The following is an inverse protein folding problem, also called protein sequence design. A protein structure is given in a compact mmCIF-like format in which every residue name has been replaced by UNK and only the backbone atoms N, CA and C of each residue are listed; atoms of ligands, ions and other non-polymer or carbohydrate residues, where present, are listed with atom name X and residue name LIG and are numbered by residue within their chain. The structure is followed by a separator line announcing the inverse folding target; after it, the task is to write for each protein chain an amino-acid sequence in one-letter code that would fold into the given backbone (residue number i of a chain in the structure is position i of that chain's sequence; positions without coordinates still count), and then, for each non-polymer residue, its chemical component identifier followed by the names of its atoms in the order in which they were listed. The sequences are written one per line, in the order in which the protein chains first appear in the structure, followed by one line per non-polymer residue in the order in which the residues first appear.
data_IF_710568456140
#
_entry.id   IF_710568456140
#
_cell.length_a   1.000
_cell.length_b   1.000
_cell.length_c   1.000
_cell.angle_alpha   90.00
_cell.angle_beta   90.00
_cell.angle_gamma   90.00
#
_symmetry.space_group_name_H-M   'P 1'
#
loop_
_entity.id
_entity.type
_entity.pdbx_description
1 polymer ?
#
# COMPACT_ATOMS: atom_id res chain seq x y z
N UNK A 1 -15.12 8.89 -15.84
CA UNK A 1 -14.17 9.23 -15.61
C UNK A 1 -13.40 9.03 -16.71
N UNK A 2 -12.02 10.44 -16.90
CA UNK A 2 -11.44 10.35 -18.37
C UNK A 2 -10.35 9.17 -17.95
N UNK A 3 -9.58 9.13 -19.05
CA UNK A 3 -8.35 8.09 -18.91
C UNK A 3 -7.23 9.13 -17.67
N UNK A 4 -6.42 8.48 -17.28
CA UNK A 4 -5.40 9.18 -16.88
C UNK A 4 -4.30 9.57 -17.95
N UNK A 5 -3.75 10.40 -17.37
CA UNK A 5 -2.97 11.23 -18.82
C UNK A 5 -1.24 10.34 -17.44
N UNK A 6 -1.13 9.66 -18.81
CA UNK A 6 0.13 8.77 -19.13
C UNK A 6 1.46 9.18 -19.72
N UNK A 7 2.53 10.37 -19.38
CA UNK A 7 3.60 10.35 -19.19
C UNK A 7 4.89 9.85 -19.20
N UNK A 8 6.07 9.63 -20.20
CA UNK A 8 7.02 8.70 -20.46
C UNK A 8 7.88 9.69 -20.21
N UNK A 9 8.59 9.55 -18.80
CA UNK A 9 9.55 10.32 -18.47
C UNK A 9 10.90 9.82 -17.73
N UNK A 10 12.43 10.54 -17.57
CA UNK A 10 13.75 9.39 -17.64
C UNK A 10 13.71 9.99 -15.94
N UNK A 11 14.36 8.83 -15.13
CA UNK A 11 14.82 9.09 -14.01
C UNK A 11 16.25 9.11 -13.41
N UNK A 12 17.25 10.04 -12.85
CA UNK A 12 18.46 9.68 -12.46
C UNK A 12 18.94 8.24 -11.77
N UNK A 13 17.71 8.18 -10.88
CA UNK A 13 17.93 7.08 -9.72
C UNK A 13 16.42 6.11 -9.29
N UNK A 14 16.65 5.16 -9.47
CA UNK A 14 15.49 4.58 -8.99
C UNK A 14 15.38 3.66 -7.90
N UNK A 15 16.70 3.16 -7.23
CA UNK A 15 17.50 2.61 -6.03
C UNK A 15 17.71 4.03 -5.03
N UNK A 16 16.58 4.28 -4.16
CA UNK A 16 17.34 5.38 -3.16
C UNK A 16 17.31 4.97 -1.87
N UNK A 17 18.15 5.22 -0.92
CA UNK A 17 17.55 5.10 0.35
C UNK A 17 16.29 5.83 0.70
N UNK A 18 15.64 4.97 1.91
CA UNK A 18 14.30 4.97 2.28
C UNK A 18 14.52 4.72 3.92
N UNK A 19 13.31 5.37 4.71
CA UNK A 19 12.78 5.03 6.08
C UNK A 19 12.08 4.14 6.42
N UNK A 20 11.40 3.14 5.06
CA UNK A 20 10.76 1.70 5.64
C UNK A 20 12.09 0.63 5.27
N UNK A 21 13.01 0.94 4.83
CA UNK A 21 13.98 -0.37 4.41
C UNK A 21 15.31 0.48 3.97
N UNK A 22 16.63 -0.25 3.95
CA UNK A 22 17.47 0.16 3.26
C UNK A 22 17.55 1.41 2.14
N UNK A 23 16.49 0.76 0.87
CA UNK A 23 16.58 1.33 -0.22
C UNK A 23 14.70 0.90 -0.30
N UNK A 24 14.28 1.88 -1.20
CA UNK A 24 13.03 1.52 -2.22
C UNK A 24 13.40 2.20 -3.21
N UNK A 25 12.48 1.38 -4.51
CA UNK A 25 12.25 1.11 -5.58
C UNK A 25 10.85 1.55 -6.14
N UNK A 26 10.96 2.85 -6.98
CA UNK A 26 9.63 3.54 -7.51
C UNK A 26 9.96 3.78 -9.28
N UNK A 27 8.76 2.54 -9.77
CA UNK A 27 9.47 2.67 -11.48
C UNK A 27 8.02 3.97 -11.94
N UNK A 28 7.28 3.95 -11.04
CA UNK A 28 6.31 5.08 -11.44
C UNK A 28 6.51 6.23 -10.34
N UNK A 29 5.84 7.16 -10.73
CA UNK A 29 5.01 8.27 -10.08
C UNK A 29 3.70 8.54 -10.18
N UNK A 30 2.90 9.39 -8.97
CA UNK A 30 1.47 8.76 -9.65
C UNK A 30 1.00 7.50 -9.72
N UNK A 31 -0.55 7.23 -8.84
CA UNK A 31 -0.97 5.90 -8.91
C UNK A 31 -2.15 5.60 -9.41
N UNK A 32 -2.81 5.30 -10.25
CA UNK A 32 -4.46 4.90 -10.83
C UNK A 32 -5.55 4.37 -10.06
N UNK A 33 -4.58 3.56 -8.93
CA UNK A 33 -5.57 3.82 -7.63
C UNK A 33 -6.51 4.40 -6.96
N UNK A 34 -6.17 5.37 -6.88
CA UNK A 34 -6.83 7.11 -6.92
C UNK A 34 -7.19 6.93 -5.37
N UNK A 35 -6.55 6.03 -4.55
CA UNK A 35 -7.23 6.00 -2.90
C UNK A 35 -7.65 7.34 -2.30
N UNK A 36 -8.43 8.15 -1.47
CA UNK A 36 -8.99 8.96 -1.09
C UNK A 36 -7.69 9.48 0.06
N UNK A 37 -7.34 8.56 0.68
CA UNK A 37 -6.54 8.54 1.66
C UNK A 37 -4.88 8.52 1.44
N UNK A 38 -4.31 8.48 0.26
CA UNK A 38 -3.34 8.36 0.25
C UNK A 38 -2.01 9.44 0.32
N UNK A 39 -1.51 8.87 1.32
CA UNK A 39 -0.17 9.48 1.53
C UNK A 39 1.00 10.26 0.70
N UNK A 40 1.25 9.17 -0.79
CA UNK A 40 1.74 9.17 -1.59
C UNK A 40 0.78 10.65 -2.81
N UNK A 41 -0.07 10.78 -2.47
CA UNK A 41 -0.37 12.08 -3.19
C UNK A 41 0.61 13.62 -3.14
N UNK A 42 1.59 13.62 -2.30
CA UNK A 42 2.44 14.39 -1.84
C UNK A 42 3.23 14.16 -2.80
N UNK A 43 3.93 13.27 -3.80
CA UNK A 43 4.48 13.37 -4.83
C UNK A 43 4.30 14.16 -5.50
N UNK A 44 2.60 14.13 -5.96
CA UNK A 44 2.34 15.29 -7.02
C UNK A 44 3.32 16.74 -7.05
N UNK A 45 3.13 17.10 -5.81
CA UNK A 45 3.99 18.45 -5.67
C UNK A 45 5.52 18.07 -6.28
N UNK A 46 6.37 17.45 -6.48
CA UNK A 46 7.28 16.78 -6.93
C UNK A 46 7.38 16.82 -8.32
N UNK A 47 6.09 16.39 -8.95
CA UNK A 47 5.78 15.91 -10.52
C UNK A 47 5.48 16.64 -11.68
N UNK A 48 5.22 18.23 -10.78
CA UNK A 48 4.71 19.24 -11.71
C UNK A 48 3.54 18.74 -12.37
N UNK A 49 2.60 18.37 -11.60
CA UNK A 49 1.20 17.51 -12.38
C UNK A 49 0.06 18.69 -11.76
N UNK A 50 -0.58 19.23 -12.72
CA UNK A 50 -2.13 19.89 -13.03
C UNK A 50 -2.94 19.35 -12.45
N UNK A 51 -3.32 17.48 -12.62
CA UNK A 51 -4.15 16.79 -12.31
C UNK A 51 -4.05 15.91 -11.15
N UNK A 52 -5.26 15.10 -10.90
CA UNK A 52 -5.20 15.00 -9.08
C UNK A 52 -4.77 13.67 -9.05
N UNK A 53 -4.69 13.45 -8.03
CA UNK A 53 -3.74 12.25 -7.47
C UNK A 53 -5.27 11.19 -8.12
N UNK A 54 -4.31 9.83 -8.85
CA UNK A 54 -5.32 9.11 -9.18
C UNK A 54 -5.63 9.36 -10.49
N UNK A 55 -5.56 10.72 -11.24
CA UNK A 55 -5.58 10.90 -12.56
C UNK A 55 -4.07 10.90 -13.55
N UNK A 56 -3.01 10.52 -12.95
CA UNK A 56 -2.03 10.49 -13.77
C UNK A 56 -0.86 9.49 -13.18
N UNK A 57 -0.43 9.05 -14.49
CA UNK A 57 0.92 8.34 -14.02
C UNK A 57 2.62 8.82 -14.95
N UNK A 58 3.29 9.43 -14.02
CA UNK A 58 4.70 9.39 -14.71
C UNK A 58 5.30 8.19 -15.00
N UNK A 59 5.85 7.34 -15.95
CA UNK A 59 6.29 6.30 -16.30
C UNK A 59 7.64 6.34 -16.41
N UNK A 60 8.86 5.76 -15.56
CA UNK A 60 10.33 6.14 -15.35
C UNK A 60 10.65 4.98 -16.45
N UNK A 61 10.83 5.26 -17.69
CA UNK A 61 10.75 4.34 -18.77
C UNK A 61 12.13 3.65 -18.81
N UNK A 62 13.46 4.31 -18.28
CA UNK A 62 14.39 4.08 -17.99
C UNK A 62 14.80 3.02 -16.92
N UNK A 63 13.59 2.71 -15.86
CA UNK A 63 13.75 2.50 -14.54
C UNK A 63 14.46 0.78 -14.44
N UNK A 64 14.50 -0.04 -15.90
CA UNK A 64 15.80 -0.91 -15.57
C UNK A 64 16.99 -1.09 -15.90
N UNK A 65 17.08 -0.03 -16.86
CA UNK A 65 18.89 0.14 -16.99
C UNK A 65 19.07 0.56 -16.05
N UNK A 66 18.70 1.46 -15.12
CA UNK A 66 18.77 2.42 -14.35
C UNK A 66 19.06 1.19 -13.22
N UNK A 67 18.14 0.34 -12.67
CA UNK A 67 18.09 -0.26 -11.54
C UNK A 67 19.50 -1.36 -12.17
N UNK A 68 19.25 -1.89 -13.12
CA UNK A 68 20.47 -2.95 -13.58
C UNK A 68 22.14 -2.39 -13.00
N UNK A 69 22.31 -0.90 -13.26
CA UNK A 69 23.46 -0.43 -13.35
C UNK A 69 23.67 -0.31 -11.36
N UNK A 70 22.36 0.08 -10.70
CA UNK A 70 22.60 0.52 -9.34
C UNK A 70 22.38 -0.72 -8.46
N UNK A 71 22.03 -1.82 -9.24
CA UNK A 71 22.02 -3.08 -8.25
C UNK A 71 23.39 -3.86 -8.55
N UNK A 72 24.23 -3.68 -9.91
CA UNK A 72 25.56 -4.42 -9.66
C UNK A 72 26.53 -3.46 -9.03
N UNK A 73 26.23 -2.68 -8.48
CA UNK A 73 27.29 -1.75 -7.67
C UNK A 73 26.81 -1.15 -6.12
N UNK A 74 25.84 -2.36 -5.83
CA UNK A 74 25.09 -2.30 -4.10
C UNK A 74 25.46 -3.42 -3.70
N UNK A 75 25.94 -3.23 -2.75
CA UNK A 75 25.96 -4.98 -1.74
C UNK A 75 24.82 -5.16 -1.56
N UNK A 76 24.16 -6.27 -1.44
CA UNK A 76 22.22 -6.41 -1.33
C UNK A 76 21.44 -6.14 -0.44
N UNK A 77 20.99 -5.28 -0.01
CA UNK A 77 20.35 -4.65 1.02
C UNK A 77 18.80 -5.24 1.33
N UNK A 78 18.32 -4.62 1.94
CA UNK A 78 16.46 -4.63 2.07
C UNK A 78 15.61 -3.12 1.47
N UNK A 79 15.30 -4.14 0.35
CA UNK A 79 14.12 -3.19 -0.44
C UNK A 79 12.67 -3.30 -0.50
N UNK A 80 12.25 -1.79 0.09
CA UNK A 80 10.68 -1.95 -0.30
C UNK A 80 10.23 -1.77 -1.72
N UNK A 81 10.06 -2.53 -2.22
CA UNK A 81 9.10 -2.25 -3.74
C UNK A 81 7.52 -1.44 -3.63
N UNK A 82 7.83 -0.12 -4.34
CA UNK A 82 6.88 0.63 -4.87
C UNK A 82 6.45 1.21 -3.51
N UNK A 83 7.34 2.02 -2.92
CA UNK A 83 6.77 2.69 -1.74
C UNK A 83 5.95 4.26 -1.76
N UNK A 84 6.11 4.74 -2.88
CA UNK A 84 5.12 5.81 -3.41
C UNK A 84 4.78 5.82 -4.21
N UNK A 85 4.04 4.46 -4.99
CA UNK A 85 2.95 4.46 -5.39
C UNK A 85 2.76 2.70 -5.58
N UNK A 86 1.74 2.35 -6.42
CA UNK A 86 1.49 0.45 -6.76
C UNK A 86 2.47 0.38 -7.63
N UNK A 87 2.95 -0.63 -7.69
CA UNK A 87 4.16 -1.25 -8.83
C UNK A 87 2.95 -2.79 -9.34
N UNK A 88 1.47 -2.59 -9.27
CA UNK A 88 1.28 -3.61 -10.08
C UNK A 88 -0.09 -2.77 -10.17
N UNK A 89 -0.52 -1.14 -10.23
CA UNK A 89 -0.90 -0.60 -11.22
C UNK A 89 -1.48 -0.75 -12.40
N UNK A 90 -3.05 -0.28 -13.20
CA UNK A 90 -3.06 -0.56 -14.32
C UNK A 90 -2.15 -0.45 -15.36
N UNK A 91 -1.27 0.23 -15.12
CA UNK A 91 -0.43 1.01 -16.22
C UNK A 91 1.09 -0.12 -16.31
N UNK A 92 1.05 -1.21 -14.98
CA UNK A 92 1.96 -2.07 -15.12
C UNK A 92 1.84 -3.27 -16.19
N UNK A 93 0.37 -3.30 -16.52
CA UNK A 93 -0.37 -4.24 -17.32
C UNK A 93 0.56 -4.45 -18.80
N UNK A 94 1.05 -3.05 -19.73
CA UNK A 94 1.90 -2.52 -20.50
C UNK A 94 2.74 -2.73 -20.24
N UNK A 95 3.40 -1.60 -19.20
CA UNK A 95 4.92 -1.49 -19.21
C UNK A 95 5.57 -2.40 -18.54
N UNK A 96 5.17 -3.19 -17.62
CA UNK A 96 5.82 -4.41 -17.06
C UNK A 96 7.46 -3.71 -16.32
N UNK A 97 7.39 -2.57 -16.13
CA UNK A 97 8.95 -2.26 -15.33
C UNK A 97 8.99 -2.71 -13.99
N UNK A 98 7.94 -2.89 -13.23
CA UNK A 98 7.69 -3.32 -11.57
C UNK A 98 8.20 -4.71 -11.28
N UNK A 99 7.54 -5.55 -13.07
CA UNK A 99 8.62 -7.13 -13.02
C UNK A 99 9.88 -7.43 -13.54
N UNK A 100 9.99 -6.43 -14.29
CA UNK A 100 11.76 -6.69 -15.38
C UNK A 100 12.77 -5.92 -13.67
N UNK A 101 11.79 -4.79 -12.92
CA UNK A 101 12.87 -4.43 -11.95
C UNK A 101 12.71 -5.96 -10.52
N UNK A 102 11.90 -6.41 -10.54
CA UNK A 102 11.25 -7.22 -9.46
C UNK A 102 12.68 -8.35 -9.66
N UNK A 103 12.74 -8.94 -11.04
CA UNK A 103 13.72 -9.51 -11.35
C UNK A 103 14.94 -9.76 -11.29
N UNK A 104 15.06 -8.50 -11.83
CA UNK A 104 16.77 -7.74 -11.33
C UNK A 104 17.25 -7.38 -9.71
N UNK A 105 16.04 -7.22 -8.87
CA UNK A 105 16.34 -7.31 -7.51
C UNK A 105 16.58 -8.37 -7.01
N UNK A 106 15.64 -9.80 -7.29
CA UNK A 106 15.79 -11.18 -7.05
C UNK A 106 17.21 -11.36 -7.58
N UNK A 107 17.09 -11.27 -8.76
CA UNK A 107 18.61 -12.06 -9.31
C UNK A 107 20.03 -11.60 -8.62
N UNK A 108 20.13 -10.34 -8.55
CA UNK A 108 21.06 -9.56 -7.43
C UNK A 108 21.05 -9.83 -5.87
N UNK A 109 20.36 -10.94 -5.36
CA UNK A 109 20.20 -11.26 -4.21
C UNK A 109 19.44 -10.61 -3.23
N UNK A 110 19.15 -9.56 -3.49
CA UNK A 110 18.56 -8.38 -2.68
C UNK A 110 17.18 -8.65 -1.85
N UNK A 111 16.86 -8.61 -0.66
CA UNK A 111 15.81 -8.91 0.54
C UNK A 111 14.69 -7.84 0.18
N UNK A 112 13.69 -8.33 -0.73
CA UNK A 112 12.45 -7.80 -1.28
C UNK A 112 11.06 -7.99 -0.52
N UNK A 113 10.90 -6.64 -0.13
CA UNK A 113 9.29 -6.10 0.61
C UNK A 113 8.59 -5.91 -0.57
N UNK A 114 7.50 -6.29 -0.21
CA UNK A 114 6.51 -6.23 -1.42
C UNK A 114 5.42 -5.79 -1.10
N UNK A 115 4.72 -4.78 -0.74
CA UNK A 115 3.34 -4.45 -0.20
C UNK A 115 2.12 -3.59 -1.91
N UNK A 116 1.10 -4.30 -1.87
CA UNK A 116 0.37 -4.05 -2.80
C UNK A 116 -1.58 -4.29 -2.89
N UNK A 117 -1.83 -3.31 -3.62
CA UNK A 117 -3.57 -3.52 -3.91
C UNK A 117 -3.88 -4.09 -4.69
N UNK A 118 -2.88 -4.26 -5.56
CA UNK A 118 -3.66 -5.17 -7.11
C UNK A 118 -3.39 -6.18 -6.83
N UNK A 119 -4.58 -7.17 -7.63
CA UNK A 119 -4.54 -8.57 -7.93
C UNK A 119 -3.32 -9.06 -9.17
N UNK A 120 -2.98 -7.76 -10.04
CA UNK A 120 -2.31 -8.45 -11.18
C UNK A 120 -0.26 -8.85 -10.97
N UNK A 121 -0.11 -8.84 -9.32
CA UNK A 121 0.55 -9.29 -8.67
C UNK A 121 0.97 -10.74 -8.84
N UNK A 122 -0.27 -11.54 -8.94
CA UNK A 122 -0.14 -13.12 -9.28
C UNK A 122 0.68 -12.98 -10.58
N UNK A 123 0.43 -12.29 -11.73
CA UNK A 123 1.38 -12.87 -12.99
C UNK A 123 2.90 -12.98 -12.47
N UNK A 124 3.74 -12.20 -11.21
CA UNK A 124 4.89 -12.27 -11.14
C UNK A 124 5.48 -13.60 -9.80
N UNK A 125 4.41 -14.07 -9.76
CA UNK A 125 4.77 -15.18 -8.37
C UNK A 125 6.00 -16.21 -9.50
N UNK A 126 5.96 -16.23 -10.46
CA UNK A 126 7.14 -16.77 -10.92
C UNK A 126 8.60 -16.46 -10.75
N UNK A 127 8.23 -15.22 -10.73
CA UNK A 127 9.90 -14.49 -9.92
C UNK A 127 9.57 -14.60 -8.40
N UNK A 128 8.90 -14.36 -7.37
CA UNK A 128 8.71 -14.05 -6.77
C UNK A 128 8.89 -15.46 -5.69
N UNK A 129 8.63 -16.58 -6.45
CA UNK A 129 8.85 -18.01 -6.04
C UNK A 129 10.61 -18.36 -6.02
N UNK A 130 11.17 -17.48 -6.32
CA UNK A 130 12.65 -18.02 -7.00
C UNK A 130 13.38 -17.48 -6.02
N UNK A 131 13.03 -16.50 -5.51
CA UNK A 131 13.39 -15.06 -4.16
C UNK A 131 13.88 -16.07 -2.81
N UNK A 132 15.11 -15.89 -2.82
CA UNK A 132 15.40 -16.54 -1.15
C UNK A 132 15.27 -15.46 0.16
N UNK A 133 15.11 -14.58 -0.20
CA UNK A 133 14.78 -13.40 0.60
C UNK A 133 13.84 -12.64 0.36
N UNK A 134 12.53 -13.35 0.03
CA UNK A 134 11.23 -11.89 -0.18
C UNK A 134 10.05 -12.34 0.38
N UNK A 135 8.85 -11.36 0.72
CA UNK A 135 8.41 -11.12 1.60
C UNK A 135 7.08 -10.24 0.75
N UNK A 136 5.96 -10.80 0.47
CA UNK A 136 4.68 -10.83 -0.55
C UNK A 136 3.83 -10.09 0.35
N UNK A 137 3.24 -8.76 0.34
CA UNK A 137 1.94 -9.07 1.25
C UNK A 137 1.23 -7.81 0.64
N UNK A 138 -0.14 -7.83 0.76
CA UNK A 138 -1.65 -7.10 0.24
C UNK A 138 -1.67 -6.11 1.61
N UNK A 139 -2.41 -4.44 0.69
CA UNK A 139 -3.07 -4.04 1.98
C UNK A 139 -4.54 -3.79 1.90
N UNK A 140 -4.68 -4.07 2.94
CA UNK A 140 -6.42 -4.37 3.16
C UNK A 140 -7.26 -3.02 4.35
N UNK A 141 -7.69 -2.67 3.86
CA UNK A 141 -8.31 -1.37 4.31
C UNK A 141 -9.37 -1.47 4.88
N UNK A 142 -10.34 -2.44 4.39
CA UNK A 142 -11.72 -2.85 4.39
C UNK A 142 -11.94 -4.21 3.82
N UNK A 143 -13.23 -4.78 4.47
CA UNK A 143 -13.78 -5.64 3.24
C UNK A 143 -15.29 -5.39 3.14
N UNK A 144 -15.66 -4.37 3.83
CA UNK A 144 -16.52 -3.71 3.28
C UNK A 144 -16.28 -2.83 1.74
N UNK A 145 -17.48 -3.42 1.00
CA UNK A 145 -16.89 -2.83 -0.70
C UNK A 145 -17.61 -1.59 -0.74
N UNK A 146 -18.54 -1.15 -0.11
CA UNK A 146 -19.23 -0.09 -0.12
C UNK A 146 -18.15 0.87 0.43
N UNK A 147 -17.26 1.10 1.36
CA UNK A 147 -16.37 1.81 1.88
C UNK A 147 -15.19 2.02 0.99
N UNK A 148 -14.68 0.24 0.14
CA UNK A 148 -13.94 0.46 -0.68
C UNK A 148 -13.99 1.61 -1.84
N UNK A 149 -15.18 1.38 -2.41
CA UNK A 149 -15.82 2.12 -3.63
C UNK A 149 -15.66 3.45 -3.74
N UNK A 150 -16.04 4.21 -1.72
CA UNK A 150 -15.62 5.24 -1.46
C UNK A 150 -14.01 6.04 -1.31
N UNK A 151 -13.59 4.92 -0.65
CA UNK A 151 -12.44 5.31 -0.13
C UNK A 151 -11.10 4.94 -1.47
N UNK A 152 -11.49 3.74 -2.17
CA UNK A 152 -10.22 3.17 -2.99
C UNK A 152 -11.28 2.91 -4.44
N UNK A 153 -11.35 3.34 -5.30
CA UNK A 153 -12.65 3.93 -6.51
C UNK A 153 -12.31 2.60 -7.47
N UNK A 154 -10.62 1.84 -7.65
CA UNK A 154 -10.26 1.44 -8.60
C UNK A 154 -9.68 0.52 -8.48
N UNK A 155 -9.35 -0.25 -6.81
CA UNK A 155 -8.58 -1.10 -6.32
C UNK A 155 -9.79 -2.39 -6.17
N UNK A 156 -9.20 -3.78 -6.33
CA UNK A 156 -10.04 -4.61 -6.44
C UNK A 156 -10.26 -5.19 -4.92
N UNK A 157 -11.51 -5.37 -4.57
CA UNK A 157 -11.88 -6.05 -3.48
C UNK A 157 -11.16 -6.35 -2.18
N UNK A 158 -11.21 -6.29 -1.10
CA UNK A 158 -10.63 -6.82 0.09
C UNK A 158 -10.47 -8.28 -0.04
N UNK A 159 -11.63 -8.94 -0.24
CA UNK A 159 -11.79 -10.32 -0.06
C UNK A 159 -10.90 -11.28 -1.57
N UNK A 160 -10.68 -9.99 -2.77
CA UNK A 160 -9.68 -10.89 -3.76
C UNK A 160 -7.75 -10.55 -3.43
N UNK A 161 -8.02 -9.70 -2.80
CA UNK A 161 -6.75 -9.37 -2.16
C UNK A 161 -6.38 -10.62 -1.03
N UNK A 162 -6.99 -11.13 -0.13
CA UNK A 162 -6.99 -11.80 0.66
C UNK A 162 -6.81 -13.42 -0.29
N UNK A 163 -7.48 -13.72 -1.14
CA UNK A 163 -7.38 -14.43 -2.26
C UNK A 163 -6.11 -15.12 -2.50
N UNK A 164 -5.39 -14.08 -3.02
CA UNK A 164 -3.96 -13.64 -3.28
C UNK A 164 -2.89 -13.86 -2.44
N UNK A 165 -3.38 -13.63 -1.15
CA UNK A 165 -2.19 -14.27 -0.14
C UNK A 165 -2.40 -15.75 0.05
N UNK A 166 -3.12 -16.24 0.35
CA UNK A 166 -3.42 -17.91 0.05
C UNK A 166 -2.72 -18.59 -1.51
N UNK A 167 -3.23 -18.02 -2.45
CA UNK A 167 -2.50 -18.35 -3.56
C UNK A 167 -1.28 -18.36 -3.80
N UNK A 168 -0.35 -17.04 -2.81
CA UNK A 168 0.64 -17.05 -2.98
C UNK A 168 1.79 -17.69 -1.92
N UNK A 169 0.83 -18.40 -0.67
CA UNK A 169 1.38 -19.68 0.35
C UNK A 169 0.98 -21.02 -0.06
N UNK A 170 0.40 -20.64 -1.18
CA UNK A 170 0.20 -22.48 -2.12
C UNK A 170 1.60 -21.73 -2.76
N UNK A 171 1.85 -20.72 -3.78
CA UNK A 171 2.88 -21.25 -4.90
C UNK A 171 4.46 -20.94 -3.88
N UNK A 172 4.94 -21.36 -1.95
CA UNK A 172 5.45 -21.18 -1.32
C UNK A 172 6.12 -20.10 -0.81
N UNK A 173 5.31 -19.03 -1.46
CA UNK A 173 5.93 -17.54 -1.44
C UNK A 173 5.35 -17.09 0.52
N UNK A 174 6.44 -16.09 1.19
CA UNK A 174 6.03 -15.78 3.05
C UNK A 174 5.21 -14.62 2.33
N UNK A 175 4.41 -14.84 3.00
CA UNK A 175 3.01 -13.52 2.72
C UNK A 175 3.14 -12.84 4.47
N UNK A 176 2.32 -11.32 4.24
CA UNK A 176 1.40 -10.62 5.00
C UNK A 176 0.45 -9.82 4.70
N UNK A 177 -0.19 -9.40 5.29
CA UNK A 177 -1.04 -8.71 5.36
C UNK A 177 -1.15 -7.29 6.06
N UNK A 178 -1.32 -6.24 5.09
CA UNK A 178 -1.26 -4.72 5.91
C UNK A 178 -2.68 -4.58 6.25
N UNK A 179 -3.11 -4.64 7.61
CA UNK A 179 -5.04 -3.32 7.54
C UNK A 179 -4.16 -2.17 7.78
N UNK A 180 -4.97 -1.36 7.25
CA UNK A 180 -4.21 -0.16 6.74
C UNK A 180 -4.43 0.79 5.20
N UNK A 181 -4.70 2.24 5.49
CA UNK A 181 -5.11 2.83 7.45
C UNK A 181 -6.35 2.15 7.72
N UNK A 182 -6.00 2.35 8.81
CA UNK A 182 -7.71 2.05 9.71
C UNK A 182 -8.14 3.46 9.31
N UNK A 183 -9.54 3.60 9.09
CA UNK A 183 -9.97 4.60 8.82
C UNK A 183 -10.92 5.34 9.97
N UNK A 184 -10.98 6.36 10.72
CA UNK A 184 -11.50 6.50 11.94
C UNK A 184 -12.95 6.52 11.93
N UNK A 185 -13.36 5.64 12.46
CA UNK A 185 -15.08 5.36 12.74
C UNK A 185 -15.28 4.39 11.79
N UNK A 186 -14.67 4.30 10.17
CA UNK A 186 -15.12 3.64 9.39
C UNK A 186 -14.56 2.35 9.26
N UNK A 187 -13.41 1.90 9.84
CA UNK A 187 -12.92 0.67 9.94
C UNK A 187 -11.86 0.20 10.46
N UNK A 188 -12.20 1.20 12.04
CA UNK A 188 -11.44 0.79 12.69
C UNK A 188 -11.59 0.40 14.30
N UNK A 189 -12.74 0.13 14.53
CA UNK A 189 -13.93 0.12 15.33
C UNK A 189 -14.96 -1.05 15.46
N UNK A 190 -15.93 -1.19 16.21
CA UNK A 190 -16.76 -2.35 16.09
C UNK A 190 -16.89 -3.71 15.10
N UNK A 191 -17.78 -3.90 14.92
CA UNK A 191 -18.41 -4.65 13.47
C UNK A 191 -17.40 -4.93 12.46
N UNK A 192 -17.24 -3.82 12.21
CA UNK A 192 -15.78 -3.66 10.63
C UNK A 192 -15.00 -4.11 11.12
N UNK A 193 -13.97 -3.26 12.01
CA UNK A 193 -12.87 -3.53 12.57
C UNK A 193 -12.67 -5.61 12.77
N UNK A 194 -13.62 -5.74 13.64
CA UNK A 194 -13.73 -7.29 13.54
C UNK A 194 -13.96 -8.10 12.46
N UNK A 195 -14.79 -7.58 11.52
CA UNK A 195 -15.03 -8.82 10.47
C UNK A 195 -13.45 -8.40 9.38
N UNK A 196 -13.11 -7.24 9.12
CA UNK A 196 -11.54 -7.15 8.87
C UNK A 196 -10.79 -8.06 9.76
N UNK A 197 -10.58 -8.02 10.71
CA UNK A 197 -9.41 -9.19 11.45
C UNK A 197 -9.53 -11.13 11.43
N UNK A 198 -11.12 -10.97 11.33
CA UNK A 198 -11.38 -12.60 11.04
C UNK A 198 -11.05 -12.84 9.44
N UNK A 199 -11.30 -12.02 8.94
CA UNK A 199 -11.00 -12.51 7.21
C UNK A 199 -9.56 -12.37 7.29
N UNK A 200 -8.86 -11.33 7.56
CA UNK A 200 -6.98 -11.62 8.00
C UNK A 200 -6.86 -12.47 8.61
N UNK A 201 -7.60 -12.84 9.62
CA UNK A 201 -7.16 -14.29 10.34
C UNK A 201 -7.38 -15.54 9.12
N UNK A 202 -8.52 -15.40 8.42
CA UNK A 202 -8.88 -16.82 7.75
C UNK A 202 -7.88 -17.04 6.69
N UNK A 203 -7.40 -15.78 6.33
CA UNK A 203 -5.74 -15.57 5.32
C UNK A 203 -4.89 -15.91 5.78
N UNK A 204 -4.77 -16.83 7.23
CA UNK A 204 -3.41 -17.39 7.48
C UNK A 204 -2.12 -16.41 7.55
N UNK A 205 -1.82 -15.10 7.30
CA UNK A 205 -0.65 -14.63 6.90
C UNK A 205 0.36 -15.14 8.04
N UNK A 206 1.58 -14.77 7.13
CA UNK A 206 2.99 -14.94 8.43
C UNK A 206 3.15 -13.93 9.78
N UNK A 207 2.57 -12.33 8.52
CA UNK A 207 2.88 -11.63 9.31
C UNK A 207 1.61 -10.86 9.37
N UNK A 208 1.31 -9.45 10.44
CA UNK A 208 0.17 -8.72 9.89
C UNK A 208 0.84 -7.15 10.36
N UNK A 209 0.81 -6.01 9.71
CA UNK A 209 0.90 -4.74 9.84
C UNK A 209 -0.37 -4.13 10.21
N UNK A 210 -0.88 -3.53 10.94
CA UNK A 210 -1.77 -1.97 11.54
C UNK A 210 -1.10 -1.00 10.83
N UNK A 211 -1.40 -0.34 10.22
CA UNK A 211 -1.20 1.40 9.91
C UNK A 211 -2.21 2.40 10.26
N UNK A 212 -1.62 3.42 10.73
CA UNK A 212 -2.47 4.63 10.85
C UNK A 212 -3.03 5.74 9.69
N UNK A 213 -3.87 6.44 9.43
CA UNK A 213 -4.19 7.28 8.72
C UNK A 213 -2.93 8.64 8.71
N UNK A 214 -2.18 8.43 7.68
CA UNK A 214 -1.16 9.42 7.74
C UNK A 214 -1.33 11.07 7.20
N UNK A 215 -1.73 12.12 7.74
CA UNK A 215 -2.09 13.21 7.37
C UNK A 215 -0.90 14.10 6.69
N UNK A 216 -0.89 13.75 5.63
CA UNK A 216 0.15 14.15 4.85
C UNK A 216 -0.48 15.38 3.88
N UNK A 217 0.61 16.01 3.16
CA UNK A 217 -0.38 17.26 2.09
C UNK A 217 -1.27 16.86 1.20
N UNK A 218 -2.44 17.63 1.01
CA UNK A 218 -3.49 17.08 0.07
C UNK A 218 -4.74 16.12 0.46
N UNK A 219 -4.09 15.10 1.67
CA UNK A 219 -4.40 13.79 2.03
C UNK A 219 -6.08 14.33 2.41
N UNK A 220 -5.88 15.80 3.24
CA UNK A 220 -7.50 16.33 3.72
C UNK A 220 -8.16 16.58 2.83
N UNK A 221 -8.13 17.41 1.45
CA UNK A 221 -8.79 17.61 0.45
C UNK A 221 -9.76 16.35 -0.02
N UNK A 222 -9.30 15.27 -0.35
CA UNK A 222 -8.93 14.24 -0.71
C UNK A 222 -10.13 13.41 0.04
N UNK A 223 -9.82 13.42 1.25
CA UNK A 223 -10.32 12.63 2.64
C UNK A 223 -12.06 13.64 2.66
N UNK A 224 -12.11 15.08 2.84
CA UNK A 224 -13.17 15.61 2.79
C UNK A 224 -14.41 15.44 1.71
N UNK A 225 -13.58 15.16 0.40
CA UNK A 225 -14.06 15.45 -0.90
C UNK A 225 -14.86 13.78 -0.73
N UNK A 226 -14.09 12.63 -0.30
CA UNK A 226 -14.50 11.38 0.03
C UNK A 226 -16.09 10.87 1.08
N UNK A 227 -15.54 11.86 2.24
CA UNK A 227 -16.70 11.71 3.19
C UNK A 227 -18.22 12.81 2.81
N UNK A 228 -18.15 13.95 1.95
CA UNK A 228 -18.91 14.82 2.45
C UNK A 228 -20.51 14.00 1.73
N UNK A 229 -20.42 13.44 1.06
CA UNK A 229 -21.62 12.85 0.20
C UNK A 229 -21.96 11.52 1.49
N UNK A 230 -21.84 10.82 1.64
CA UNK A 230 -22.32 9.81 2.79
C UNK A 230 -21.70 9.88 4.17
N UNK A 231 -20.78 10.15 4.34
CA UNK A 231 -20.31 10.51 6.05
C UNK A 231 -20.07 11.71 6.49
N UNK A 232 -20.45 12.59 6.04
CA UNK A 232 -20.58 14.26 6.35
C UNK A 232 -20.17 14.98 7.82
N UNK A 233 -20.82 14.12 8.71
CA UNK A 233 -21.11 14.20 10.19
C UNK A 233 -19.33 13.79 10.99
N UNK A 234 -19.14 13.09 9.96
CA UNK A 234 -17.13 12.34 10.35
C UNK A 234 -16.16 14.12 10.57
N UNK A 235 -16.48 14.69 8.87
CA UNK A 235 -15.44 15.84 8.72
C UNK A 235 -15.08 16.15 10.06
N UNK A 236 -15.67 16.73 10.99
CA UNK A 236 -15.25 17.49 12.39
C UNK A 236 -13.87 16.49 13.56
N UNK A 237 -14.49 15.21 13.20
CA UNK A 237 -13.83 14.31 14.08
C UNK A 237 -12.73 13.81 12.98
N UNK A 238 -12.56 14.02 11.66
CA UNK A 238 -11.32 13.71 11.00
C UNK A 238 -10.52 14.91 11.27
N UNK A 239 -11.43 16.20 11.68
CA UNK A 239 -10.14 16.94 11.34
C UNK A 239 -9.50 17.74 12.44
N UNK A 240 -9.97 16.91 13.88
CA UNK A 240 -9.79 17.03 14.90
C UNK A 240 -8.40 15.86 14.98
N UNK A 241 -8.71 14.55 14.88
CA UNK A 241 -7.67 13.41 14.98
C UNK A 241 -6.51 13.71 13.61
N UNK A 242 -6.60 14.47 12.72
CA UNK A 242 -5.74 14.80 11.83
C UNK A 242 -4.66 16.30 12.09
N UNK A 243 -5.40 16.95 13.15
CA UNK A 243 -4.56 18.28 13.46
C UNK A 243 -4.11 18.69 14.38
N UNK A 244 -4.73 18.12 15.25
CA UNK A 244 -4.80 17.93 16.90
C UNK A 244 -3.96 16.61 17.12
N UNK A 245 -2.59 17.02 18.02
CA UNK A 245 -1.70 16.42 18.44
C UNK A 245 -2.26 15.26 18.83
N UNK A 246 -2.99 15.80 20.24
CA UNK A 246 -3.19 15.02 21.83
C UNK A 246 -4.44 14.60 21.51
N UNK A 247 -5.56 15.23 20.37
CA UNK A 247 -6.45 14.22 20.47
C UNK A 247 -6.35 13.40 19.03
N UNK A 248 -4.95 13.31 18.49
CA UNK A 248 -4.56 12.39 17.85
C UNK A 248 -4.01 11.12 18.29
N UNK A 249 -3.64 11.54 19.71
CA UNK A 249 -2.63 10.44 20.32
C UNK A 249 -3.64 9.69 20.99
N UNK A 250 -4.93 10.54 22.05
CA UNK A 250 -5.63 9.93 22.65
C UNK A 250 -6.45 8.76 21.59
N UNK A 251 -6.94 9.20 20.79
CA UNK A 251 -7.54 8.04 19.66
C UNK A 251 -7.02 7.29 19.35
N UNK A 252 -5.59 7.06 19.03
CA UNK A 252 -4.76 5.89 18.45
C UNK A 252 -4.36 5.03 19.68
N UNK A 253 -4.01 5.71 20.52
CA UNK A 253 -4.18 4.57 22.06
C UNK A 253 -5.69 4.01 21.91
N UNK A 254 -6.69 4.54 21.84
CA UNK A 254 -7.81 4.04 21.92
C UNK A 254 -8.29 2.92 20.92
N UNK A 255 -7.54 3.46 19.69
CA UNK A 255 -7.85 2.42 18.68
C UNK A 255 -6.50 1.12 18.92
N UNK A 256 -5.94 1.42 19.27
CA UNK A 256 -5.05 0.44 19.59
C UNK A 256 -4.97 -0.90 20.38
N UNK A 257 -5.72 -0.58 21.69
CA UNK A 257 -6.26 -1.50 22.57
C UNK A 257 -7.38 -2.08 22.07
N UNK A 258 -8.38 -1.82 21.55
CA UNK A 258 -9.48 -2.52 20.45
C UNK A 258 -8.75 -3.67 19.32
N UNK A 259 -7.81 -3.12 18.95
CA UNK A 259 -7.14 -3.61 17.59
C UNK A 259 -6.00 -4.93 18.42
N UNK A 260 -5.71 -4.45 19.67
CA UNK A 260 -5.19 -5.21 20.23
C UNK A 260 -5.32 -6.56 21.16
N UNK A 261 -6.77 -6.01 21.14
CA UNK A 261 -7.83 -7.41 21.90
C UNK A 261 -7.93 -8.22 20.70
N UNK A 262 -8.27 -7.96 19.75
CA UNK A 262 -8.95 -8.63 18.39
C UNK A 262 -8.05 -9.52 18.17
N UNK A 263 -6.70 -8.56 17.61
CA UNK A 263 -5.51 -9.53 17.10
C UNK A 263 -5.48 -10.52 18.02
N UNK A 264 -5.65 -10.38 19.45
CA UNK A 264 -5.68 -11.91 20.47
C UNK A 264 -6.68 -12.85 20.38
N UNK A 265 -8.08 -12.25 20.51
CA UNK A 265 -9.16 -13.48 20.30
C UNK A 265 -8.93 -14.40 18.81
N UNK A 266 -8.73 -13.30 17.79
CA UNK A 266 -8.19 -14.24 16.26
C UNK A 266 -6.46 -15.02 16.24
N UNK A 267 -6.16 -15.05 17.11
CA UNK A 267 -4.59 -15.74 17.19
C UNK A 267 -3.39 -14.58 16.11
N UNK A 268 -3.52 -13.38 16.03
CA UNK A 268 -2.49 -12.88 15.34
C UNK A 268 -1.96 -12.21 16.09
N UNK A 269 -1.95 -11.78 17.28
CA UNK A 269 -1.37 -10.76 17.96
C UNK A 269 -0.02 -10.77 18.08
N UNK A 270 0.80 -12.29 18.23
CA UNK A 270 2.10 -12.47 18.29
C UNK A 270 2.87 -12.13 16.87
N UNK A 271 2.45 -12.21 15.86
CA UNK A 271 2.42 -11.99 14.00
C UNK A 271 2.27 -10.29 14.20
N UNK A 272 2.10 -9.76 14.89
CA UNK A 272 1.06 -8.91 14.33
C UNK A 272 2.16 -7.34 14.88
N UNK A 273 2.67 -6.46 13.80
CA UNK A 273 3.23 -4.68 14.16
C UNK A 273 2.07 -3.78 13.96
N UNK A 274 2.06 -3.13 14.98
CA UNK A 274 1.25 -2.21 15.40
C UNK A 274 1.87 -0.61 15.03
N UNK A 275 1.36 0.21 14.02
CA UNK A 275 1.78 1.25 13.75
C UNK A 275 0.72 2.28 14.21
N UNK A 276 0.15 2.00 15.04
CA UNK A 276 -0.80 3.42 15.48
C UNK A 276 -0.21 4.23 16.09
#
# INVERSE_FOLDING_TARGET
MAAPAVREITARSILNRSGIADYAVNCYTGCQHGCAYCYARRMAEFANHAEEWGSFVDVKVNSVDILRRQAARTLPAEVFLSSVCDGWQPAEVTYRLTRQCLDILVSAGFRVSILTKSTLARRDFDIMKRAAHLRFGVTVTTVDEELRRMMEPRVPAGAHRLDLVKQAQDAGIRTYVCMGPLLPYLADRGAALERLVKAVAAAKPESVCVDALNPRRGVWQALVSALRRTHGCLIPSYRRILFDADARREYTDEVRAIVAQLLRAYGLLEKARVFL
#
